data_IF_967327253266
#
_entry.id   IF_967327253266
#
_cell.length_a   1.000
_cell.length_b   1.000
_cell.length_c   1.000
_cell.angle_alpha   90.00
_cell.angle_beta   90.00
_cell.angle_gamma   90.00
#
_symmetry.space_group_name_H-M   'P 1'
#
loop_
_entity.id
_entity.type
_entity.pdbx_description
1 polymer ?
#
# COMPACT_ATOMS: atom_id res chain seq x y z
N UNK A 1 6.90 -33.40 -79.62
CA UNK A 1 7.06 -31.87 -79.18
C UNK A 1 8.07 -30.95 -79.51
N UNK A 2 7.93 -29.94 -80.59
CA UNK A 2 9.01 -29.20 -81.22
C UNK A 2 9.85 -28.73 -80.15
N UNK A 3 11.03 -28.34 -80.92
CA UNK A 3 12.48 -27.97 -79.81
C UNK A 3 11.98 -26.56 -79.36
N UNK A 4 11.02 -25.63 -80.48
CA UNK A 4 10.62 -24.45 -79.61
C UNK A 4 9.79 -24.15 -78.65
N UNK A 5 9.04 -25.46 -78.42
CA UNK A 5 7.48 -25.64 -77.52
C UNK A 5 8.82 -25.76 -76.33
N UNK A 6 9.57 -26.79 -75.99
CA UNK A 6 10.42 -27.22 -75.12
C UNK A 6 11.31 -26.38 -74.82
N UNK A 7 11.74 -25.12 -75.45
CA UNK A 7 12.04 -24.20 -74.96
C UNK A 7 11.51 -22.88 -74.44
N UNK A 8 10.42 -22.99 -74.93
CA UNK A 8 8.93 -21.94 -74.24
C UNK A 8 8.81 -22.44 -73.03
N UNK A 9 8.87 -23.59 -72.77
CA UNK A 9 7.93 -24.05 -71.73
C UNK A 9 8.75 -24.11 -70.27
N UNK A 10 10.78 -24.11 -70.81
CA UNK A 10 11.52 -23.89 -69.82
C UNK A 10 11.26 -22.45 -69.53
N UNK A 11 11.69 -21.54 -70.48
CA UNK A 11 11.62 -20.21 -70.23
C UNK A 11 10.40 -19.67 -69.34
N UNK A 12 9.27 -20.14 -69.38
CA UNK A 12 7.85 -20.09 -68.80
C UNK A 12 8.24 -20.44 -67.11
N UNK A 13 8.63 -21.94 -67.22
CA UNK A 13 9.17 -22.18 -66.06
C UNK A 13 10.35 -21.57 -65.43
N UNK A 14 11.08 -20.69 -66.05
CA UNK A 14 11.97 -20.21 -65.26
C UNK A 14 11.99 -18.92 -64.45
N UNK A 15 10.76 -17.98 -65.02
CA UNK A 15 10.38 -16.70 -65.07
C UNK A 15 9.13 -17.03 -63.67
N UNK A 16 8.28 -18.38 -63.60
CA UNK A 16 7.60 -18.73 -62.24
C UNK A 16 8.62 -18.80 -61.24
N UNK A 17 9.57 -19.18 -61.16
CA UNK A 17 10.71 -19.87 -60.11
C UNK A 17 11.35 -18.56 -59.76
N UNK A 18 11.70 -17.82 -60.93
CA UNK A 18 12.09 -16.01 -60.81
C UNK A 18 11.03 -15.34 -59.81
N UNK A 19 10.09 -15.54 -60.06
CA UNK A 19 8.68 -14.93 -59.39
C UNK A 19 8.05 -15.35 -57.96
N UNK A 20 8.62 -16.64 -58.41
CA UNK A 20 8.51 -16.97 -56.70
C UNK A 20 9.55 -17.21 -55.54
N UNK A 21 10.79 -17.18 -56.37
CA UNK A 21 11.92 -16.32 -55.66
C UNK A 21 12.35 -15.23 -54.71
N UNK A 22 11.57 -14.18 -56.01
CA UNK A 22 11.49 -12.84 -55.00
C UNK A 22 10.67 -12.13 -54.12
N UNK A 23 9.21 -13.51 -54.36
CA UNK A 23 8.66 -13.28 -53.15
C UNK A 23 8.92 -13.91 -51.66
N UNK A 24 10.01 -14.60 -51.90
CA UNK A 24 10.41 -15.07 -50.35
C UNK A 24 11.78 -13.87 -49.87
N UNK A 25 11.99 -13.51 -51.18
CA UNK A 25 13.05 -12.17 -50.39
C UNK A 25 12.43 -10.84 -50.39
N UNK A 26 11.19 -11.37 -49.73
CA UNK A 26 10.36 -9.60 -49.31
C UNK A 26 10.13 -9.77 -48.23
N UNK A 27 10.79 -9.23 -47.10
CA UNK A 27 9.75 -9.08 -45.24
C UNK A 27 9.51 -8.27 -45.09
N UNK A 28 8.35 -8.05 -44.67
CA UNK A 28 8.06 -6.51 -43.33
C UNK A 28 8.03 -6.85 -42.27
N UNK A 29 8.46 -5.62 -41.78
CA UNK A 29 8.75 -5.65 -40.19
C UNK A 29 7.63 -4.65 -40.38
N UNK A 30 6.89 -4.74 -39.39
CA UNK A 30 5.58 -4.04 -38.47
C UNK A 30 6.74 -2.28 -37.76
N UNK A 31 5.72 -1.39 -37.47
CA UNK A 31 6.24 -0.69 -37.26
C UNK A 31 6.19 -1.24 -35.43
N UNK A 32 7.25 -0.35 -34.49
CA UNK A 32 7.68 -1.09 -33.43
C UNK A 32 8.19 -1.66 -32.90
N UNK A 33 9.00 -2.79 -34.01
CA UNK A 33 9.63 -3.88 -33.87
C UNK A 33 10.86 -3.31 -34.73
N UNK A 34 12.18 -4.21 -34.58
CA UNK A 34 13.17 -4.64 -35.44
C UNK A 34 13.32 -5.74 -35.39
N UNK A 35 14.00 -5.61 -36.86
CA UNK A 35 14.04 -7.05 -37.44
C UNK A 35 15.23 -7.39 -37.26
N UNK A 36 16.02 -8.30 -36.53
CA UNK A 36 17.14 -9.28 -36.29
C UNK A 36 17.55 -10.13 -37.47
N UNK A 37 18.22 -9.93 -38.14
CA UNK A 37 18.92 -10.65 -39.16
C UNK A 37 19.97 -12.00 -39.10
N UNK A 38 18.82 -12.97 -39.02
CA UNK A 38 19.77 -14.33 -38.80
C UNK A 38 19.97 -15.72 -40.32
N UNK A 39 21.12 -15.27 -40.47
CA UNK A 39 21.76 -16.23 -41.94
C UNK A 39 22.69 -17.77 -41.03
N UNK A 40 21.89 -18.30 -41.76
CA UNK A 40 22.41 -20.15 -40.89
C UNK A 40 22.41 -20.28 -39.85
N UNK A 41 21.41 -19.45 -39.17
CA UNK A 41 21.73 -19.98 -37.53
C UNK A 41 22.84 -18.87 -37.32
N UNK A 42 23.03 -17.87 -38.10
CA UNK A 42 24.28 -16.90 -37.39
C UNK A 42 23.69 -15.64 -37.48
N UNK A 43 23.37 -15.09 -36.16
CA UNK A 43 23.03 -13.44 -35.94
C UNK A 43 23.98 -12.53 -36.80
N UNK A 44 23.69 -11.49 -37.86
CA UNK A 44 24.18 -10.58 -38.78
C UNK A 44 24.55 -9.20 -37.62
N UNK A 45 25.50 -8.80 -37.73
CA UNK A 45 25.28 -7.48 -37.13
C UNK A 45 24.90 -5.94 -37.71
N UNK A 46 24.21 -6.74 -38.06
CA UNK A 46 22.79 -5.30 -38.60
C UNK A 46 21.38 -5.72 -38.10
N UNK A 47 20.74 -4.79 -37.98
CA UNK A 47 18.88 -4.95 -37.90
C UNK A 47 17.99 -4.04 -38.70
N UNK A 48 17.13 -4.39 -39.27
CA UNK A 48 15.89 -3.84 -40.10
C UNK A 48 15.38 -2.75 -39.19
N UNK A 49 15.01 -2.08 -39.20
CA UNK A 49 14.03 -0.97 -39.01
C UNK A 49 12.90 -1.43 -39.78
N UNK A 50 11.20 -0.67 -38.88
CA UNK A 50 10.37 -0.62 -39.43
C UNK A 50 9.82 -0.76 -40.63
N UNK A 51 9.47 -1.43 -41.77
CA UNK A 51 9.11 -1.75 -43.50
C UNK A 51 9.21 -2.48 -43.88
N UNK A 52 9.33 -2.06 -45.14
CA UNK A 52 9.54 -3.63 -46.33
C UNK A 52 10.92 -3.49 -46.57
N UNK A 53 11.84 -4.90 -46.70
CA UNK A 53 13.09 -4.86 -46.44
C UNK A 53 13.07 -5.95 -47.90
N UNK A 54 14.41 -5.79 -48.43
CA UNK A 54 14.77 -7.23 -49.02
C UNK A 54 15.45 -8.13 -48.36
N UNK A 55 15.44 -9.21 -48.38
CA UNK A 55 16.40 -10.12 -47.52
C UNK A 55 16.60 -11.74 -48.77
N UNK A 56 17.88 -11.98 -48.39
CA UNK A 56 17.88 -13.26 -49.25
C UNK A 56 17.26 -14.57 -48.76
N UNK A 57 17.14 -15.46 -49.45
CA UNK A 57 16.21 -16.42 -49.35
C UNK A 57 16.02 -17.32 -47.98
N UNK A 58 17.97 -17.27 -48.00
CA UNK A 58 18.24 -18.57 -47.06
C UNK A 58 18.49 -17.13 -45.45
N UNK A 59 17.76 -15.98 -45.38
CA UNK A 59 18.19 -15.29 -44.55
C UNK A 59 16.17 -15.44 -43.48
N UNK A 60 16.53 -15.31 -41.90
CA UNK A 60 15.48 -15.73 -41.64
C UNK A 60 15.75 -13.85 -40.92
N UNK A 61 14.51 -13.39 -40.45
CA UNK A 61 14.30 -12.11 -39.83
C UNK A 61 13.67 -12.34 -38.75
N UNK A 62 13.93 -12.12 -37.59
CA UNK A 62 13.24 -12.70 -36.04
C UNK A 62 13.30 -10.91 -35.55
N UNK A 63 11.99 -10.67 -35.98
CA UNK A 63 10.84 -9.45 -35.35
C UNK A 63 10.84 -9.09 -34.31
N UNK A 64 11.74 -8.29 -33.15
CA UNK A 64 11.31 -7.75 -31.60
C UNK A 64 10.93 -7.40 -31.57
N UNK A 65 9.73 -7.15 -30.55
CA UNK A 65 9.18 -5.68 -30.28
C UNK A 65 9.24 -4.95 -29.16
N UNK A 66 9.74 -3.59 -29.58
CA UNK A 66 10.08 -2.47 -28.74
C UNK A 66 9.20 -1.72 -28.64
N UNK A 67 8.05 -2.43 -28.49
CA UNK A 67 7.16 -1.21 -27.86
C UNK A 67 6.93 -2.07 -26.52
N UNK A 68 6.54 -0.76 -25.63
CA UNK A 68 6.45 -1.07 -23.91
C UNK A 68 5.43 -2.39 -23.79
N UNK A 69 6.05 -3.38 -23.02
CA UNK A 69 5.31 -4.37 -23.02
C UNK A 69 4.76 -4.82 -21.39
N UNK A 70 3.40 -5.01 -21.13
CA UNK A 70 3.43 -5.38 -19.55
C UNK A 70 3.07 -6.58 -19.58
N UNK A 71 3.70 -6.87 -18.28
CA UNK A 71 3.74 -8.76 -18.37
C UNK A 71 2.85 -8.76 -16.56
N UNK A 72 2.40 -9.35 -16.22
CA UNK A 72 1.53 -9.70 -14.76
C UNK A 72 2.11 -11.31 -13.84
N UNK A 73 2.61 -10.57 -12.99
CA UNK A 73 3.21 -12.50 -12.60
C UNK A 73 2.73 -12.72 -10.64
N UNK A 74 2.16 -13.26 -11.08
CA UNK A 74 1.61 -13.88 -9.98
C UNK A 74 2.99 -14.87 -8.54
N UNK A 75 2.97 -14.44 -7.22
CA UNK A 75 4.34 -15.13 -6.47
C UNK A 75 3.53 -15.05 -5.12
N UNK A 76 4.57 -15.85 -4.52
CA UNK A 76 4.74 -16.15 -3.04
C UNK A 76 5.72 -15.63 -2.68
N UNK A 77 5.85 -14.76 -1.46
CA UNK A 77 7.01 -14.31 -0.79
C UNK A 77 7.10 -14.02 0.82
N UNK A 78 8.26 -13.88 1.27
CA UNK A 78 8.37 -14.05 2.87
C UNK A 78 8.40 -12.74 3.17
N UNK A 79 8.10 -11.86 3.99
CA UNK A 79 8.48 -11.00 5.05
C UNK A 79 9.60 -11.68 6.20
N UNK A 80 9.99 -10.24 6.61
CA UNK A 80 11.41 -10.01 7.50
C UNK A 80 10.33 -11.02 8.76
N UNK A 81 9.66 -11.29 9.18
CA UNK A 81 9.01 -12.10 10.26
C UNK A 81 7.99 -13.00 9.63
N UNK A 82 9.02 -13.64 8.98
CA UNK A 82 8.72 -15.01 8.35
C UNK A 82 7.15 -15.42 7.69
N UNK A 83 6.13 -13.88 7.44
CA UNK A 83 4.92 -14.49 7.21
C UNK A 83 5.13 -14.58 5.53
N UNK A 84 4.18 -15.61 5.09
CA UNK A 84 3.77 -15.57 3.45
C UNK A 84 2.87 -14.29 2.90
N UNK A 85 3.56 -14.17 2.54
CA UNK A 85 2.93 -13.13 1.11
C UNK A 85 2.64 -13.08 0.54
N UNK A 86 1.43 -13.22 -0.17
CA UNK A 86 0.42 -13.96 -2.09
C UNK A 86 0.82 -12.05 -2.94
N UNK A 87 1.41 -11.75 -3.55
CA UNK A 87 1.92 -10.61 -4.39
C UNK A 87 1.65 -11.00 -6.31
N UNK A 88 0.67 -9.79 -6.78
CA UNK A 88 0.30 -9.87 -7.92
C UNK A 88 1.48 -8.72 -8.11
N UNK A 89 2.62 -8.57 -9.27
CA UNK A 89 3.48 -8.03 -9.55
C UNK A 89 3.26 -7.33 -10.83
N UNK A 90 2.66 -5.84 -11.23
CA UNK A 90 2.70 -6.22 -12.88
C UNK A 90 4.42 -4.82 -13.27
N UNK A 91 5.25 -5.42 -14.23
CA UNK A 91 6.31 -4.74 -14.45
C UNK A 91 6.13 -4.37 -16.27
N UNK A 92 6.41 -3.20 -16.42
CA UNK A 92 6.18 -2.69 -17.64
C UNK A 92 7.38 -2.41 -18.69
N UNK A 93 8.04 -2.96 -19.18
CA UNK A 93 9.29 -3.06 -19.91
C UNK A 93 9.42 -2.57 -21.52
N UNK A 94 10.65 -2.71 -22.03
CA UNK A 94 10.93 -1.99 -22.99
C UNK A 94 11.98 -2.77 -23.74
N UNK A 95 12.26 -3.41 -24.80
CA UNK A 95 14.18 -3.34 -25.37
C UNK A 95 14.27 -2.23 -26.32
N UNK A 96 15.41 -1.35 -26.05
CA UNK A 96 15.83 -0.68 -27.62
C UNK A 96 16.47 -1.14 -28.57
N UNK A 97 15.98 -0.44 -29.58
CA UNK A 97 15.85 -0.85 -31.13
C UNK A 97 17.40 -1.38 -31.35
N UNK A 98 18.30 -0.93 -30.17
CA UNK A 98 20.15 -1.01 -30.28
C UNK A 98 20.33 -2.09 -30.02
N UNK A 99 19.57 -2.76 -28.67
CA UNK A 99 19.66 -3.81 -27.88
C UNK A 99 19.26 -5.05 -28.89
N UNK A 100 18.09 -4.56 -29.75
CA UNK A 100 17.85 -6.30 -29.84
C UNK A 100 18.27 -7.15 -30.62
N UNK A 101 19.30 -6.93 -30.94
CA UNK A 101 20.58 -7.69 -31.57
C UNK A 101 20.88 -9.10 -30.30
N UNK A 102 21.53 -7.92 -29.36
CA UNK A 102 22.35 -8.40 -28.50
C UNK A 102 21.23 -9.24 -27.76
N UNK A 103 20.39 -8.90 -27.30
CA UNK A 103 19.42 -9.65 -26.32
C UNK A 103 19.00 -10.95 -27.05
N UNK A 104 19.06 -11.21 -28.81
CA UNK A 104 18.20 -11.95 -29.44
C UNK A 104 19.26 -12.80 -29.38
N UNK A 105 20.69 -12.50 -29.65
CA UNK A 105 22.26 -12.98 -29.48
C UNK A 105 22.56 -14.46 -27.81
N UNK A 106 22.11 -13.28 -27.14
CA UNK A 106 22.39 -13.45 -25.65
C UNK A 106 21.25 -14.62 -25.22
N UNK A 107 20.24 -14.26 -24.98
CA UNK A 107 18.99 -15.05 -24.64
C UNK A 107 17.95 -15.58 -25.65
N UNK A 108 17.86 -15.01 -26.85
CA UNK A 108 16.60 -15.49 -27.68
C UNK A 108 15.55 -14.87 -27.50
N UNK A 109 14.42 -15.39 -28.14
CA UNK A 109 13.32 -14.66 -28.74
C UNK A 109 12.15 -14.69 -26.80
N UNK A 110 12.45 -15.87 -26.52
CA UNK A 110 12.15 -15.94 -24.77
C UNK A 110 12.47 -15.37 -23.82
N UNK A 111 12.72 -14.27 -23.59
CA UNK A 111 13.78 -13.38 -23.02
C UNK A 111 12.79 -13.33 -21.56
N UNK A 112 11.09 -12.83 -21.71
CA UNK A 112 10.53 -12.90 -20.91
C UNK A 112 10.61 -14.17 -19.80
N UNK A 113 10.42 -15.88 -20.27
CA UNK A 113 10.20 -16.43 -19.53
C UNK A 113 11.69 -16.80 -18.75
N UNK A 114 12.67 -16.62 -19.45
CA UNK A 114 14.09 -16.47 -19.26
C UNK A 114 15.08 -15.43 -18.26
N UNK A 115 14.39 -14.54 -18.06
CA UNK A 115 15.38 -13.33 -17.29
C UNK A 115 13.81 -12.43 -16.80
N UNK A 116 13.28 -12.35 -16.97
CA UNK A 116 12.25 -10.87 -16.49
C UNK A 116 11.68 -11.86 -15.77
N UNK A 117 10.67 -12.78 -15.95
CA UNK A 117 10.14 -13.51 -14.88
C UNK A 117 10.51 -13.76 -13.81
N UNK A 118 11.85 -14.72 -13.49
CA UNK A 118 12.53 -14.55 -12.69
C UNK A 118 13.44 -13.59 -11.84
N UNK A 119 13.63 -12.25 -12.40
CA UNK A 119 14.15 -11.42 -12.36
C UNK A 119 13.21 -10.50 -11.05
N UNK A 120 11.78 -10.79 -12.03
CA UNK A 120 10.85 -9.87 -11.16
C UNK A 120 10.33 -11.09 -9.33
N UNK A 121 10.69 -12.07 -9.68
CA UNK A 121 10.48 -12.87 -8.39
C UNK A 121 11.72 -12.92 -7.63
N UNK A 122 12.73 -12.47 -8.07
CA UNK A 122 14.03 -12.37 -6.91
C UNK A 122 13.73 -10.93 -6.19
N UNK A 123 13.73 -9.99 -6.95
CA UNK A 123 13.91 -8.71 -6.37
C UNK A 123 12.75 -8.74 -5.72
N UNK A 124 11.60 -8.91 -5.79
CA UNK A 124 10.29 -8.86 -4.95
C UNK A 124 10.33 -10.02 -3.54
N UNK A 125 10.72 -10.93 -4.10
CA UNK A 125 11.52 -12.04 -2.79
C UNK A 125 13.00 -11.22 -1.91
N UNK A 126 13.78 -10.52 -2.41
CA UNK A 126 14.64 -10.11 -2.05
C UNK A 126 14.41 -8.62 -1.30
N UNK A 127 13.68 -8.21 -1.64
CA UNK A 127 12.52 -6.64 -0.64
C UNK A 127 11.95 -7.11 0.05
N UNK A 128 10.79 -7.89 -0.31
CA UNK A 128 9.90 -8.51 0.59
C UNK A 128 10.44 -8.51 2.32
N UNK A 129 11.80 -9.53 2.18
CA UNK A 129 12.04 -9.85 2.72
C UNK A 129 13.20 -9.56 3.74
N UNK A 130 12.79 -7.73 3.65
CA UNK A 130 13.71 -6.76 4.42
C UNK A 130 12.30 -6.13 5.38
N UNK A 131 11.05 -6.39 4.92
CA UNK A 131 9.57 -5.57 5.36
C UNK A 131 9.03 -6.71 6.64
N UNK A 132 8.68 -6.33 7.62
CA UNK A 132 7.55 -6.98 8.21
C UNK A 132 6.08 -6.76 7.38
N UNK A 133 5.42 -8.28 8.01
CA UNK A 133 3.99 -8.10 7.42
C UNK A 133 3.13 -6.66 7.26
N UNK A 134 3.29 -6.27 8.50
CA UNK A 134 2.88 -4.85 8.74
C UNK A 134 3.42 -3.46 7.97
N UNK A 135 4.80 -3.18 8.04
CA UNK A 135 5.42 -2.72 7.13
C UNK A 135 4.99 -2.74 5.64
N UNK A 136 4.85 -3.92 5.06
CA UNK A 136 4.57 -3.82 3.58
C UNK A 136 3.24 -3.62 3.15
N UNK A 137 2.06 -3.36 4.15
CA UNK A 137 0.84 -2.94 3.55
C UNK A 137 1.01 -1.37 4.10
N UNK A 138 1.88 -1.02 5.25
CA UNK A 138 1.60 0.56 5.56
C UNK A 138 2.75 1.49 4.99
N UNK A 139 3.69 0.46 4.12
CA UNK A 139 5.15 1.56 4.03
C UNK A 139 5.39 0.94 1.93
N UNK A 140 4.18 0.74 1.36
CA UNK A 140 4.03 0.26 0.03
C UNK A 140 4.23 0.91 -1.02
N UNK A 141 4.68 2.25 -0.55
CA UNK A 141 5.81 3.07 -1.50
C UNK A 141 6.96 2.89 -1.51
N UNK A 142 7.42 2.76 -0.60
CA UNK A 142 8.92 2.31 -0.29
C UNK A 142 9.30 0.98 -0.89
N UNK A 143 8.33 -0.06 -0.51
CA UNK A 143 8.51 -1.42 -0.94
C UNK A 143 8.96 -1.48 -2.78
N UNK A 144 7.71 -0.34 -3.50
CA UNK A 144 7.52 -0.30 -4.56
C UNK A 144 8.79 0.15 -4.94
N UNK A 145 9.57 1.34 -4.33
CA UNK A 145 10.85 1.73 -4.82
C UNK A 145 12.02 1.12 -4.95
N UNK A 146 11.79 -0.11 -3.80
CA UNK A 146 12.77 -0.68 -3.48
C UNK A 146 12.84 -2.26 -4.01
N UNK A 147 11.46 -2.44 -4.70
CA UNK A 147 11.51 -3.70 -5.89
C UNK A 147 11.95 -3.36 -7.24
N UNK A 148 11.50 -1.60 -7.74
CA UNK A 148 11.93 -0.88 -8.91
C UNK A 148 13.45 -1.01 -8.91
N UNK A 149 13.95 -0.70 -8.00
CA UNK A 149 15.41 -0.39 -8.03
C UNK A 149 15.76 -2.14 -8.23
N UNK A 150 16.11 -2.59 -7.34
CA UNK A 150 16.34 -4.16 -7.41
C UNK A 150 16.05 -4.87 -8.57
N UNK A 151 15.03 -4.83 -9.25
CA UNK A 151 14.53 -5.19 -10.86
C UNK A 151 15.14 -4.21 -12.01
N UNK A 152 15.37 -3.42 -11.31
CA UNK A 152 16.39 -2.10 -12.36
C UNK A 152 17.75 -2.54 -12.49
N UNK A 153 17.80 -2.83 -11.57
CA UNK A 153 19.80 -3.18 -11.90
C UNK A 153 20.15 -4.68 -12.37
N UNK A 154 19.01 -5.57 -11.92
CA UNK A 154 19.27 -6.54 -12.44
C UNK A 154 18.65 -6.66 -14.37
N UNK A 155 17.74 -6.09 -14.82
CA UNK A 155 17.72 -6.03 -16.03
C UNK A 155 18.44 -5.61 -16.81
N UNK A 156 18.87 -4.27 -16.10
CA UNK A 156 20.06 -3.68 -17.21
C UNK A 156 21.42 -4.45 -17.34
N UNK A 157 21.24 -5.37 -16.63
CA UNK A 157 22.79 -6.69 -17.07
C UNK A 157 22.75 -7.23 -18.25
N UNK A 158 21.13 -7.27 -18.82
CA UNK A 158 20.82 -7.61 -19.85
C UNK A 158 20.01 -7.00 -21.11
N UNK A 159 20.74 -5.88 -20.90
CA UNK A 159 20.20 -4.23 -21.68
C UNK A 159 18.48 -4.19 -21.44
N UNK A 160 17.90 -4.92 -21.06
CA UNK A 160 16.34 -4.40 -20.87
C UNK A 160 16.03 -3.39 -19.71
N UNK A 161 15.43 -2.27 -20.50
CA UNK A 161 14.82 -1.12 -19.92
C UNK A 161 13.64 -1.56 -19.09
N UNK A 162 13.77 -1.28 -17.80
CA UNK A 162 12.50 -0.76 -16.92
C UNK A 162 11.63 0.60 -17.22
N UNK A 163 10.42 0.07 -17.64
CA UNK A 163 9.74 1.78 -17.25
C UNK A 163 9.15 2.01 -16.69
N UNK A 164 8.08 1.38 -15.87
CA UNK A 164 7.39 1.21 -14.86
C UNK A 164 7.02 -0.11 -14.17
N UNK A 165 7.04 0.04 -12.98
CA UNK A 165 6.33 -1.10 -11.81
C UNK A 165 5.27 -0.88 -11.16
N UNK A 166 4.07 -1.90 -11.05
CA UNK A 166 3.16 -1.84 -9.79
C UNK A 166 3.10 -3.26 -9.28
N UNK A 167 2.47 -2.62 -7.89
CA UNK A 167 2.37 -3.75 -7.01
C UNK A 167 0.85 -3.92 -7.43
N UNK A 168 -0.10 -4.67 -8.34
CA UNK A 168 -1.48 -4.72 -8.21
C UNK A 168 -2.12 -5.40 -7.22
N UNK A 169 -1.60 -6.24 -5.89
CA UNK A 169 -2.44 -7.16 -5.23
C UNK A 169 -1.22 -7.51 -4.20
N UNK A 170 -1.79 -7.37 -2.64
CA UNK A 170 -1.22 -8.03 -1.99
C UNK A 170 -1.72 -8.60 -1.12
N UNK A 171 -1.80 -9.89 -0.62
CA UNK A 171 -2.65 -10.63 0.02
C UNK A 171 -2.06 -11.49 1.44
N UNK A 172 -2.41 -12.10 2.48
CA UNK A 172 -2.00 -12.52 3.81
C UNK A 172 -2.71 -13.82 3.83
N UNK A 173 -2.03 -14.72 4.61
CA UNK A 173 -2.85 -15.84 4.80
C UNK A 173 -4.08 -15.45 6.00
N UNK A 174 -5.01 -16.00 6.06
CA UNK A 174 -6.13 -16.08 6.32
C UNK A 174 -6.07 -15.90 8.26
N UNK A 175 -5.01 -16.84 8.37
CA UNK A 175 -4.81 -17.17 9.97
C UNK A 175 -3.94 -16.07 10.14
N UNK A 176 -3.19 -15.20 9.51
CA UNK A 176 -2.24 -13.98 9.95
C UNK A 176 -3.34 -12.69 9.84
N UNK A 177 -4.03 -12.21 9.09
CA UNK A 177 -5.36 -11.60 9.19
C UNK A 177 -5.81 -11.10 10.69
N UNK A 178 -6.28 -12.71 10.72
CA UNK A 178 -7.10 -13.13 11.97
C UNK A 178 -6.32 -12.90 13.51
N UNK A 179 -4.91 -12.68 13.07
CA UNK A 179 -4.26 -12.50 14.38
C UNK A 179 -3.95 -11.02 15.10
N UNK A 180 -4.13 -10.74 13.30
CA UNK A 180 -3.59 -9.16 13.12
C UNK A 180 -4.97 -8.53 13.92
N UNK A 181 -6.44 -9.18 13.52
CA UNK A 181 -7.52 -8.35 13.77
C UNK A 181 -7.72 -8.57 15.39
N UNK A 182 -7.21 -9.77 15.72
CA UNK A 182 -7.48 -10.17 17.41
C UNK A 182 -6.41 -8.83 17.87
N UNK A 183 -5.20 -8.35 17.59
CA UNK A 183 -4.15 -7.74 18.18
C UNK A 183 -4.58 -6.40 18.19
N UNK A 184 -5.16 -6.05 17.34
CA UNK A 184 -5.94 -4.83 16.99
C UNK A 184 -7.06 -4.42 17.90
N UNK A 185 -8.24 -5.29 18.00
CA UNK A 185 -9.47 -5.15 18.70
C UNK A 185 -9.00 -5.50 20.34
N UNK A 186 -7.89 -6.34 20.24
CA UNK A 186 -6.95 -5.89 21.73
C UNK A 186 -6.66 -4.67 22.06
N UNK A 187 -5.62 -4.23 21.11
CA UNK A 187 -4.97 -2.75 21.19
C UNK A 187 -6.13 -1.71 21.52
N UNK A 188 -7.58 -1.94 20.89
CA UNK A 188 -8.62 -0.94 21.08
C UNK A 188 -9.12 -0.75 22.34
N UNK A 189 -9.34 -2.05 22.60
CA UNK A 189 -10.23 -2.19 23.92
C UNK A 189 -9.21 -1.76 25.49
N UNK A 190 -7.75 -2.16 25.00
CA UNK A 190 -7.05 -1.62 26.05
C UNK A 190 -6.83 -0.07 25.80
N UNK A 191 -6.89 0.30 25.12
CA UNK A 191 -6.81 2.07 24.82
C UNK A 191 -8.16 2.76 25.61
N UNK A 192 -9.36 1.95 24.67
CA UNK A 192 -10.77 2.33 26.14
C UNK A 192 -10.98 1.99 27.09
N UNK A 193 -9.63 0.79 27.84
CA UNK A 193 -9.83 0.77 29.02
C UNK A 193 -8.74 1.97 30.11
N UNK A 194 -8.03 2.25 29.25
CA UNK A 194 -7.39 3.47 29.66
C UNK A 194 -7.78 4.88 29.85
N UNK A 195 -8.38 5.62 28.26
CA UNK A 195 -9.09 6.37 28.55
C UNK A 195 -9.87 6.41 29.26
N UNK A 196 -11.34 5.28 29.59
CA UNK A 196 -12.33 5.18 30.21
C UNK A 196 -11.75 5.52 32.28
N UNK A 197 -10.55 5.02 32.42
CA UNK A 197 -9.72 4.93 33.80
C UNK A 197 -9.52 6.34 33.64
N UNK A 198 -8.99 7.09 32.58
CA UNK A 198 -8.57 8.46 32.90
C UNK A 198 -9.74 9.55 33.25
N UNK A 199 -10.53 9.22 32.61
CA UNK A 199 -12.10 10.05 32.99
C UNK A 199 -12.64 9.81 33.74
N UNK A 200 -12.52 8.85 34.44
CA UNK A 200 -13.34 8.44 35.97
C UNK A 200 -12.50 9.66 36.50
N UNK A 201 -10.75 9.52 36.75
CA UNK A 201 -9.88 10.09 37.34
C UNK A 201 -10.31 11.61 37.31
N UNK A 202 -10.39 12.41 35.95
CA UNK A 202 -11.31 13.83 35.51
C UNK A 202 -12.54 13.62 36.18
N UNK A 203 -13.32 12.97 36.40
CA UNK A 203 -14.78 13.16 37.03
C UNK A 203 -14.73 13.06 38.68
N UNK A 204 -13.90 12.18 38.96
CA UNK A 204 -13.64 12.48 40.46
C UNK A 204 -12.74 13.48 40.90
N UNK A 205 -12.13 14.04 40.08
CA UNK A 205 -11.52 15.65 40.39
C UNK A 205 -12.28 16.40 40.34
N UNK A 206 -12.97 16.51 39.16
CA UNK A 206 -14.17 17.61 39.00
C UNK A 206 -14.74 17.92 40.33
N UNK A 207 -15.22 16.58 40.71
CA UNK A 207 -16.54 16.85 41.47
C UNK A 207 -16.01 16.52 43.01
N UNK A 208 -14.18 16.92 43.17
CA UNK A 208 -14.03 16.98 44.35
C UNK A 208 -13.60 18.20 44.65
N UNK A 209 -13.19 18.83 43.32
CA UNK A 209 -12.86 20.42 42.98
C UNK A 209 -14.51 21.19 43.30
N UNK A 210 -15.30 20.88 42.80
CA UNK A 210 -16.76 21.03 43.05
C UNK A 210 -16.82 21.51 44.50
N UNK A 211 -17.11 20.24 44.81
CA UNK A 211 -17.24 20.23 47.00
C UNK A 211 -16.38 21.51 47.48
N UNK A 212 -15.34 21.43 46.98
CA UNK A 212 -14.28 22.25 47.57
C UNK A 212 -14.95 23.61 47.59
N UNK A 213 -15.14 23.96 46.29
CA UNK A 213 -16.00 25.21 46.36
C UNK A 213 -16.87 25.88 46.86
N UNK A 214 -17.97 24.68 46.80
CA UNK A 214 -19.40 24.74 47.39
C UNK A 214 -18.65 25.19 49.10
N UNK A 215 -18.33 24.17 49.76
CA UNK A 215 -17.53 24.39 51.13
C UNK A 215 -16.69 25.87 51.32
N UNK A 216 -15.96 26.29 50.51
CA UNK A 216 -15.23 27.58 50.67
C UNK A 216 -16.12 28.35 50.21
N UNK A 217 -17.55 28.35 49.84
CA UNK A 217 -18.58 29.57 49.83
C UNK A 217 -19.27 29.35 50.53
N UNK A 218 -19.96 27.86 51.26
CA UNK A 218 -20.40 28.14 52.22
C UNK A 218 -19.39 28.81 53.93
N UNK A 219 -18.12 28.92 54.11
CA UNK A 219 -17.43 29.24 54.88
C UNK A 219 -17.33 30.00 54.92
N UNK A 220 -17.35 30.77 53.58
CA UNK A 220 -17.21 32.54 53.31
C UNK A 220 -18.32 32.96 54.43
N UNK A 221 -19.79 32.51 53.43
CA UNK A 221 -21.46 33.04 53.77
C UNK A 221 -21.17 33.04 55.22
N UNK A 222 -20.83 32.09 56.22
CA UNK A 222 -20.98 31.59 57.41
C UNK A 222 -20.30 32.76 58.47
N UNK A 223 -18.92 32.89 57.58
CA UNK A 223 -17.86 34.17 58.41
C UNK A 223 -18.61 35.53 58.29
N UNK A 224 -18.75 35.76 57.06
CA UNK A 224 -19.67 37.34 56.79
C UNK A 224 -20.93 36.92 57.83
N UNK A 225 -21.80 35.77 57.83
CA UNK A 225 -22.75 36.45 58.91
C UNK A 225 -22.85 36.61 60.07
N UNK A 226 -21.38 35.63 60.79
CA UNK A 226 -21.26 36.00 61.67
C UNK A 226 -20.61 37.35 62.16
N UNK A 227 -19.98 38.11 61.19
CA UNK A 227 -19.57 39.12 61.07
C UNK A 227 -20.55 39.95 61.47
N UNK A 228 -21.68 40.14 60.93
CA UNK A 228 -22.73 41.07 60.19
C UNK A 228 -24.22 40.26 61.76
N UNK A 229 -23.42 39.40 62.75
CA UNK A 229 -24.66 39.03 63.56
C UNK A 229 -24.41 39.87 64.85
N UNK A 230 -25.01 41.19 64.64
CA UNK A 230 -25.48 42.06 65.91
C UNK A 230 -26.49 41.73 66.70
N UNK A 231 -26.07 41.41 68.16
CA UNK A 231 -27.60 41.19 69.14
C UNK A 231 -28.74 41.61 68.21
N UNK A 232 -29.00 42.24 67.96
CA UNK A 232 -30.07 42.94 67.34
C UNK A 232 -30.81 41.94 66.26
N UNK A 233 -30.06 41.58 65.38
CA UNK A 233 -30.46 41.04 64.42
C UNK A 233 -30.92 39.08 64.97
N UNK A 234 -29.73 39.01 65.88
CA UNK A 234 -30.06 37.72 66.52
C UNK A 234 -31.82 37.48 66.82
N UNK A 235 -31.74 38.75 67.98
CA UNK A 235 -33.21 38.71 68.21
C UNK A 235 -34.28 38.46 66.99
N UNK A 236 -34.24 39.17 65.97
CA UNK A 236 -35.12 39.50 64.68
C UNK A 236 -35.04 38.04 64.11
N UNK A 237 -33.88 37.45 63.85
CA UNK A 237 -34.12 36.14 63.28
C UNK A 237 -34.94 34.94 64.47
N UNK A 238 -34.47 35.00 65.64
CA UNK A 238 -35.26 34.61 66.67
C UNK A 238 -37.00 34.53 66.61
N UNK A 239 -37.50 36.17 66.62
CA UNK A 239 -38.50 36.15 66.46
C UNK A 239 -39.78 36.01 64.75
N UNK A 240 -38.40 36.06 63.62
CA UNK A 240 -39.56 34.87 62.68
C UNK A 240 -38.76 34.16 62.58
N UNK A 241 -38.25 32.92 63.18
CA UNK A 241 -38.54 31.89 63.45
C UNK A 241 -39.48 31.26 64.05
N UNK A 242 -39.92 32.32 65.07
CA UNK A 242 -40.79 31.32 66.81
C UNK A 242 -41.68 31.00 65.85
N UNK A 243 -42.20 29.54 66.56
CA UNK A 243 -43.50 29.07 65.93
C UNK A 243 -44.68 29.51 67.01
N UNK A 244 -44.76 30.36 67.62
CA UNK A 244 -45.48 31.01 68.70
C UNK A 244 -45.99 30.59 70.33
N UNK A 245 -44.85 28.90 70.21
CA UNK A 245 -44.91 27.95 71.33
C UNK A 245 -43.60 28.22 72.23
N UNK A 246 -43.83 28.40 73.73
CA UNK A 246 -43.43 28.95 74.55
C UNK A 246 -42.51 27.69 75.05
N UNK A 247 -40.65 28.03 75.03
CA UNK A 247 -39.86 26.44 75.18
C UNK A 247 -40.60 26.16 77.03
N UNK A 248 -40.73 24.68 76.77
CA UNK A 248 -40.48 23.89 77.95
C UNK A 248 -39.83 23.87 78.99
N UNK A 249 -38.66 24.46 78.79
CA UNK A 249 -37.55 24.31 80.20
C UNK A 249 -37.00 25.90 79.97
N UNK A 250 -36.97 27.04 80.61
CA UNK A 250 -36.49 28.03 81.52
C UNK A 250 -35.20 28.14 82.39
N UNK A 251 -34.16 27.34 81.99
CA UNK A 251 -32.97 27.16 82.89
C UNK A 251 -32.07 28.84 83.36
N UNK A 252 -31.74 29.17 84.43
CA UNK A 252 -31.44 30.56 85.26
C UNK A 252 -30.71 31.02 83.90
N UNK A 253 -30.72 32.41 83.31
CA UNK A 253 -30.04 33.23 82.71
C UNK A 253 -29.48 32.05 80.71
N UNK A 254 -29.86 30.75 80.69
CA UNK A 254 -29.40 30.39 79.17
C UNK A 254 -30.73 29.72 78.49
N UNK A 255 -31.06 30.41 77.60
CA UNK A 255 -32.21 29.82 76.89
C UNK A 255 -32.12 28.44 75.87
N UNK A 256 -32.35 27.12 76.06
CA UNK A 256 -31.87 25.99 75.76
C UNK A 256 -33.15 25.44 74.61
N UNK A 257 -32.97 25.59 73.37
CA UNK A 257 -33.92 25.54 72.69
C UNK A 257 -33.61 23.61 72.20
N UNK A 258 -34.97 22.95 72.78
CA UNK A 258 -34.43 21.72 72.67
C UNK A 258 -36.07 21.57 71.67
N UNK A 259 -35.34 20.69 70.28
CA UNK A 259 -36.38 20.62 68.79
C UNK A 259 -37.46 19.28 69.46
N UNK A 260 -38.42 19.77 69.89
CA UNK A 260 -39.90 18.44 69.79
C UNK A 260 -39.97 17.69 68.75
N UNK A 261 -38.98 16.30 68.99
CA UNK A 261 -39.61 15.22 67.44
C UNK A 261 -40.54 14.98 67.75
N UNK A 262 -41.66 15.53 66.37
CA UNK A 262 -43.02 14.74 66.24
C UNK A 262 -42.57 13.59 66.00
N UNK A 263 -42.99 12.28 66.35
CA UNK A 263 -43.41 11.20 65.59
C UNK A 263 -44.62 11.42 64.64
#
# INVERSE_FOLDING_TARGET
MNRVQKNLILIVAGIICAALLSLLCVVKVPTGHTGVVVTFGKVENHTLDSGIHFKAPWQSIIKMDNRIQKETVALSAFSKDIQEVNMVYTVNYQISKNEAMTIYSTIGKEYYTTVISPSVMEAVKTVSAKYTAEELITDRTKLAMGIEEELSKSLSKYNIELVSTSIEDIDFTDAFTDAVEAKQVAQQNKLRAETEAETKIIEANAEAEVKRIEADAEAYVNETTSESLTKEILQKMYYEKWNGVLPEIVSDGSMILSPKNND
#
